data_IF_460073327234
#
_entry.id   IF_460073327234
#
_cell.length_a   1.000
_cell.length_b   1.000
_cell.length_c   1.000
_cell.angle_alpha   90.00
_cell.angle_beta   90.00
_cell.angle_gamma   90.00
#
_symmetry.space_group_name_H-M   'P 1'
#
loop_
_entity.id
_entity.type
_entity.pdbx_description
1 polymer ?
#
# COMPACT_ATOMS: atom_id res chain seq x y z
N UNK A 1 -5.71 -4.17 6.94
CA UNK A 1 -4.88 -4.77 6.15
C UNK A 1 -5.61 -5.82 5.20
N UNK A 2 -4.93 -5.82 4.07
CA UNK A 2 -5.33 -6.58 2.79
C UNK A 2 -4.96 -7.94 2.82
N UNK A 3 -5.87 -8.54 2.29
CA UNK A 3 -5.55 -10.14 1.88
C UNK A 3 -4.46 -10.10 1.19
N UNK A 4 -4.39 -9.50 0.19
CA UNK A 4 -3.19 -9.37 -0.62
C UNK A 4 -1.77 -9.27 0.04
N UNK A 5 -1.44 -8.06 0.92
CA UNK A 5 0.17 -8.29 1.58
C UNK A 5 0.22 -8.87 2.48
N UNK A 6 -1.07 -10.39 3.08
CA UNK A 6 -0.85 -11.16 3.90
C UNK A 6 -0.54 -12.34 3.36
N UNK A 7 -0.74 -12.62 2.01
CA UNK A 7 -0.77 -13.37 0.88
C UNK A 7 1.10 -13.46 0.51
N UNK A 8 1.62 -12.56 0.33
CA UNK A 8 2.86 -11.78 -0.51
C UNK A 8 3.86 -11.71 1.00
N UNK A 9 3.35 -11.46 1.62
CA UNK A 9 4.18 -11.93 3.14
C UNK A 9 3.61 -12.49 4.31
N UNK A 10 3.86 -13.73 4.19
CA UNK A 10 2.79 -14.43 5.31
C UNK A 10 3.18 -14.74 6.92
N UNK A 11 4.75 -14.19 6.51
CA UNK A 11 6.06 -14.16 7.86
C UNK A 11 5.23 -12.62 8.85
N UNK A 12 4.44 -11.41 8.52
CA UNK A 12 3.90 -10.39 9.03
C UNK A 12 2.13 -10.97 9.20
N UNK A 13 2.08 -11.27 10.52
CA UNK A 13 0.78 -11.61 11.08
C UNK A 13 0.91 -10.38 11.99
N UNK A 14 1.63 -9.87 12.67
CA UNK A 14 1.18 -8.76 13.38
C UNK A 14 1.44 -7.44 13.28
N UNK A 15 0.89 -7.01 12.26
CA UNK A 15 0.85 -5.82 11.60
C UNK A 15 -0.02 -4.85 10.92
N UNK A 16 0.10 -3.85 11.19
CA UNK A 16 -1.52 -2.68 11.11
C UNK A 16 -0.76 -1.79 10.13
N UNK A 17 -1.75 -0.88 9.22
CA UNK A 17 -1.93 -0.07 8.20
C UNK A 17 -1.50 1.42 9.05
N UNK A 18 -0.36 1.68 8.89
CA UNK A 18 -0.07 3.32 9.45
C UNK A 18 -1.01 4.35 9.72
N UNK A 19 -1.91 4.56 10.50
CA UNK A 19 -2.48 5.58 11.11
C UNK A 19 -2.28 6.64 10.16
N UNK A 20 -3.13 7.64 9.16
CA UNK A 20 -2.73 8.67 8.29
C UNK A 20 -1.60 8.88 7.47
N UNK A 21 -1.06 7.34 6.90
CA UNK A 21 -0.84 7.14 5.81
C UNK A 21 -1.10 6.03 5.01
N UNK A 22 -2.64 5.71 5.19
CA UNK A 22 -3.42 4.95 3.93
C UNK A 22 -4.09 6.21 3.45
N UNK A 23 -3.95 5.87 2.05
CA UNK A 23 -4.27 6.49 1.31
C UNK A 23 -5.87 4.92 0.43
N UNK A 24 -6.72 5.42 0.22
CA UNK A 24 -7.88 4.55 -0.77
C UNK A 24 -8.38 4.97 -1.45
N UNK A 25 -9.10 4.94 -2.92
CA UNK A 25 -9.41 5.42 -3.70
C UNK A 25 -9.88 4.45 -4.85
N UNK A 26 -10.75 4.74 -5.83
CA UNK A 26 -11.08 4.19 -6.84
C UNK A 26 -11.44 4.70 -8.16
N UNK A 27 -11.13 4.37 -9.02
CA UNK A 27 -10.60 5.39 -10.97
C UNK A 27 -11.49 3.79 -11.50
N UNK A 28 -12.95 4.05 -11.78
CA UNK A 28 -13.91 3.58 -12.36
C UNK A 28 -13.91 2.13 -11.74
N UNK A 29 -14.05 0.83 -12.62
CA UNK A 29 -13.80 -0.33 -11.69
C UNK A 29 -12.53 -0.92 -11.23
N UNK A 30 -11.85 0.37 -10.71
CA UNK A 30 -10.14 -0.05 -10.10
C UNK A 30 -10.12 0.21 -8.97
N UNK A 31 -10.03 -0.11 -7.67
CA UNK A 31 -9.73 0.48 -6.80
C UNK A 31 -8.33 -0.05 -6.22
N UNK A 32 -7.96 1.10 -5.51
CA UNK A 32 -5.87 1.53 -4.87
C UNK A 32 -5.98 2.05 -3.92
N UNK A 33 -4.78 1.43 -3.38
CA UNK A 33 -4.65 1.98 -1.85
C UNK A 33 -3.17 1.86 -1.86
N UNK A 34 -2.33 2.66 -0.65
CA UNK A 34 -1.34 2.67 -0.69
C UNK A 34 -1.21 3.37 1.03
N UNK A 35 -0.06 2.28 1.51
CA UNK A 35 0.19 2.37 2.71
C UNK A 35 1.45 2.11 3.51
N UNK A 36 1.82 2.24 4.67
CA UNK A 36 2.89 1.54 5.34
C UNK A 36 2.18 1.03 6.30
N UNK A 37 3.10 0.40 7.02
CA UNK A 37 2.80 -1.06 8.14
C UNK A 37 3.81 -0.48 8.79
N UNK A 38 3.17 -0.62 10.70
CA UNK A 38 3.78 -1.01 11.94
C UNK A 38 3.28 -2.08 12.48
N UNK A 39 4.45 -2.18 12.97
CA UNK A 39 4.24 -3.66 13.99
C UNK A 39 3.34 -3.51 15.22
N UNK A 40 2.19 -4.34 15.31
CA UNK A 40 1.06 -4.43 16.34
C UNK A 40 1.59 -5.23 17.51
N UNK A 41 0.77 -5.16 18.33
CA UNK A 41 1.32 -5.40 19.91
C UNK A 41 1.25 -7.08 19.68
N UNK A 42 2.05 -7.63 19.94
CA UNK A 42 2.45 -9.58 20.07
C UNK A 42 3.08 -9.58 19.23
N UNK A 43 3.45 -8.67 17.79
CA UNK A 43 4.93 -8.99 17.07
C UNK A 43 5.90 -9.27 17.88
N UNK A 44 6.55 -10.68 17.17
CA UNK A 44 7.45 -11.39 17.63
C UNK A 44 9.19 -10.83 17.44
N UNK A 45 10.52 -10.58 17.80
CA UNK A 45 11.80 -9.83 17.44
C UNK A 45 12.06 -10.02 16.14
N UNK A 46 11.77 -11.20 15.51
CA UNK A 46 11.95 -11.19 14.40
C UNK A 46 10.74 -10.34 12.94
N UNK A 47 10.10 -11.12 13.70
CA UNK A 47 8.97 -9.34 12.92
C UNK A 47 9.23 -8.31 12.99
N UNK A 48 9.55 -8.17 14.27
CA UNK A 48 10.11 -6.26 14.37
C UNK A 48 11.63 -5.94 13.67
N UNK A 49 12.21 -6.83 13.60
CA UNK A 49 13.70 -6.69 12.66
C UNK A 49 13.29 -6.78 11.50
N UNK A 50 12.28 -7.35 10.76
CA UNK A 50 11.80 -7.53 9.04
C UNK A 50 11.31 -6.04 9.45
N UNK A 51 10.85 -5.42 9.73
CA UNK A 51 10.10 -4.24 10.00
C UNK A 51 10.07 -3.21 9.58
N UNK A 52 11.71 -2.85 10.22
CA UNK A 52 12.77 -1.99 9.87
C UNK A 52 12.54 -1.70 8.71
N UNK A 53 12.83 -2.67 7.69
CA UNK A 53 12.68 -2.62 6.31
C UNK A 53 11.42 -2.00 5.53
N UNK A 54 9.95 -3.33 6.00
CA UNK A 54 9.01 -3.71 5.43
C UNK A 54 7.73 -2.14 5.67
N UNK A 55 8.02 -1.91 6.77
CA UNK A 55 7.30 -0.99 7.56
C UNK A 55 7.45 0.66 6.99
N UNK A 56 8.63 0.60 7.15
CA UNK A 56 9.62 2.19 6.54
C UNK A 56 8.78 2.47 5.82
N UNK A 57 8.59 1.97 4.33
CA UNK A 57 8.50 1.39 2.55
C UNK A 57 6.90 2.04 2.81
N UNK A 58 6.37 2.57 1.76
CA UNK A 58 4.86 2.98 1.42
C UNK A 58 4.72 1.60 0.52
N UNK A 59 3.40 0.78 0.87
CA UNK A 59 3.20 -0.15 0.14
C UNK A 59 1.99 0.34 -0.75
N UNK A 60 2.09 -0.16 -2.33
CA UNK A 60 1.05 0.32 -2.95
C UNK A 60 -0.10 -1.51 -3.28
N UNK A 61 -1.45 -1.05 -3.74
CA UNK A 61 -2.01 -1.81 -4.15
C UNK A 61 -2.82 -1.89 -4.64
N UNK A 62 -3.75 -2.60 -5.66
CA UNK A 62 -5.24 -2.37 -6.54
C UNK A 62 -5.86 -3.56 -6.61
N UNK A 63 -7.21 -3.85 -6.26
CA UNK A 63 -8.23 -4.21 -6.79
C UNK A 63 -9.25 -3.92 -7.61
N UNK A 64 -9.31 -4.72 -8.78
CA UNK A 64 -10.55 -4.46 -9.93
C UNK A 64 -11.90 -5.48 -9.60
N UNK A 65 -12.70 -4.48 -10.18
CA UNK A 65 -13.82 -5.47 -10.15
C UNK A 65 -14.30 -7.25 -9.89
N UNK A 66 -13.08 -7.76 -10.86
CA UNK A 66 -13.27 -9.04 -10.86
C UNK A 66 -12.46 -9.64 -9.99
N UNK A 67 -11.65 -9.25 -9.10
CA UNK A 67 -10.80 -9.66 -7.84
C UNK A 67 -10.63 -9.16 -7.05
N UNK A 68 -10.16 -9.59 -5.76
CA UNK A 68 -9.09 -9.15 -4.65
C UNK A 68 -8.19 -8.29 -5.29
N UNK A 69 -7.81 -7.83 -3.60
CA UNK A 69 -6.77 -6.67 -3.68
C UNK A 69 -5.38 -7.71 -4.10
N UNK A 70 -4.75 -6.75 -4.55
CA UNK A 70 -3.56 -7.54 -5.07
C UNK A 70 -2.27 -6.47 -4.74
N UNK A 71 -0.76 -6.92 -4.18
CA UNK A 71 0.40 -6.22 -3.91
C UNK A 71 0.84 -5.80 -5.24
N UNK A 72 1.42 -4.25 -5.44
CA UNK A 72 2.06 -4.23 -7.05
C UNK A 72 3.74 -3.80 -6.81
N UNK A 73 3.83 -3.00 -5.42
CA UNK A 73 5.13 -2.65 -5.41
C UNK A 73 5.24 -1.41 -4.15
N UNK A 74 6.37 -1.12 -3.84
CA UNK A 74 7.03 -0.60 -2.39
C UNK A 74 7.77 0.80 -3.02
N UNK A 75 7.90 1.87 -2.34
CA UNK A 75 8.36 3.11 -2.63
C UNK A 75 8.84 3.03 -4.34
N UNK A 76 9.54 4.48 -3.86
CA UNK A 76 10.29 4.98 -5.13
C UNK A 76 9.15 6.08 -6.16
N UNK A 77 7.94 6.30 -5.76
CA UNK A 77 6.90 7.39 -6.17
C UNK A 77 7.02 8.38 -5.21
N UNK A 78 6.92 9.25 -5.66
CA UNK A 78 6.69 10.68 -5.29
C UNK A 78 5.44 10.98 -4.13
N UNK A 79 5.72 11.04 -2.89
CA UNK A 79 4.91 11.20 -2.29
C UNK A 79 4.88 12.52 -1.04
N UNK A 80 4.09 12.90 -0.64
CA UNK A 80 3.55 14.22 0.38
C UNK A 80 3.75 14.13 1.35
N UNK A 81 3.67 14.91 2.76
CA UNK A 81 3.09 14.39 4.13
C UNK A 81 1.99 13.92 4.48
N UNK A 82 1.07 13.87 3.42
CA UNK A 82 -0.57 13.41 3.60
C UNK A 82 -0.11 12.16 2.08
N UNK A 83 1.08 11.60 1.91
CA UNK A 83 1.14 10.24 0.86
C UNK A 83 1.00 11.10 -0.60
N UNK A 84 0.49 10.04 -1.01
CA UNK A 84 -0.36 9.91 -2.33
C UNK A 84 -1.71 11.44 -2.16
N UNK A 85 -2.38 11.46 -1.33
CA UNK A 85 -3.02 12.58 -1.23
C UNK A 85 -2.39 14.24 -1.40
N UNK A 86 -1.57 14.52 -1.49
CA UNK A 86 -0.16 15.40 -1.89
C UNK A 86 0.11 15.75 -3.03
N UNK A 87 -0.11 14.44 -4.03
CA UNK A 87 0.13 13.95 -5.15
C UNK A 87 -0.89 14.62 -6.58
N UNK A 88 -0.67 15.72 -6.72
CA UNK A 88 -1.71 16.37 -7.79
C UNK A 88 -1.70 15.82 -8.65
N UNK A 89 -0.63 15.04 -9.60
CA UNK A 89 -1.19 14.19 -10.66
C UNK A 89 -0.66 13.07 -10.55
N UNK A 90 -1.15 11.57 -10.20
CA UNK A 90 -0.79 10.13 -10.48
C UNK A 90 0.57 10.63 -11.18
N UNK A 91 1.63 9.74 -10.90
CA UNK A 91 2.97 9.43 -11.71
C UNK A 91 2.35 8.62 -12.69
N UNK A 92 2.60 8.47 -14.08
CA UNK A 92 2.30 7.79 -15.00
C UNK A 92 2.73 6.50 -14.91
N UNK A 93 4.01 6.52 -14.29
CA UNK A 93 3.75 4.68 -13.79
C UNK A 93 3.08 4.23 -13.15
N UNK A 94 3.08 4.62 -12.11
CA UNK A 94 1.95 4.53 -11.09
C UNK A 94 0.43 4.32 -11.40
N UNK A 95 -0.15 5.48 -12.28
CA UNK A 95 -1.23 5.28 -12.82
C UNK A 95 -1.25 3.93 -13.75
N UNK A 96 0.18 3.55 -14.56
CA UNK A 96 -0.13 2.16 -15.35
C UNK A 96 0.00 0.71 -14.64
N UNK A 97 0.43 1.07 -13.34
CA UNK A 97 0.06 0.16 -12.19
C UNK A 97 -1.19 -0.12 -11.82
N UNK A 98 -1.92 1.27 -11.85
CA UNK A 98 -3.31 1.18 -11.45
C UNK A 98 -4.37 1.22 -12.62
N UNK A 99 -4.11 0.68 -13.54
CA UNK A 99 -4.76 0.36 -15.06
C UNK A 99 -4.99 1.71 -15.72
N UNK A 100 -3.96 2.17 -15.38
CA UNK A 100 -4.14 3.69 -16.55
C UNK A 100 -5.26 4.49 -15.81
N UNK A 101 -5.73 4.95 -14.31
CA UNK A 101 -5.94 5.97 -13.46
C UNK A 101 -5.30 7.39 -13.91
N UNK A 102 -6.54 7.95 -14.57
CA UNK A 102 -6.22 9.33 -15.10
C UNK A 102 -6.88 9.90 -13.49
N UNK A 103 -5.99 10.70 -13.30
CA UNK A 103 -6.43 11.89 -11.93
C UNK A 103 -7.57 12.91 -12.76
N UNK A 104 -8.38 13.31 -12.43
CA UNK A 104 -9.68 13.99 -13.31
C UNK A 104 -10.17 14.95 -12.18
#
# INVERSE_FOLDING_TARGET
MTEAYRRSFPRFVHIGPDSGTFFYGQCGGVRYAATRFHATPGATHDELVNMQDEGSVTKYFRSTSAGGWTYLTSDGFPHGPQGCGDVAQIPEALSALWGNCSVG
#
